data_IF_851554873073
#
_entry.id   IF_851554873073
#
_cell.length_a   1.000
_cell.length_b   1.000
_cell.length_c   1.000
_cell.angle_alpha   90.00
_cell.angle_beta   90.00
_cell.angle_gamma   90.00
#
_symmetry.space_group_name_H-M   'P 1'
#
loop_
_entity.id
_entity.type
_entity.pdbx_description
1 polymer ?
#
# COMPACT_ATOMS: atom_id res chain seq x y z
N UNK A 1 2.90 4.78 -27.62
CA UNK A 1 3.90 4.18 -27.17
C UNK A 1 4.17 5.00 -25.82
N UNK A 2 4.23 4.21 -24.66
CA UNK A 2 4.71 4.58 -23.58
C UNK A 2 6.25 5.53 -23.56
N UNK A 3 6.09 7.12 -23.61
CA UNK A 3 7.90 8.06 -23.81
C UNK A 3 8.45 7.39 -22.15
N UNK A 4 9.24 6.55 -22.41
CA UNK A 4 10.21 6.21 -20.78
C UNK A 4 10.97 7.26 -20.97
N UNK A 5 10.18 8.37 -20.00
CA UNK A 5 11.47 9.47 -19.68
C UNK A 5 11.78 8.95 -18.11
N UNK A 6 12.81 9.86 -17.84
CA UNK A 6 13.54 9.59 -16.57
C UNK A 6 13.36 9.84 -15.36
N UNK A 7 12.30 10.75 -15.80
CA UNK A 7 11.37 10.99 -14.58
C UNK A 7 10.37 9.94 -14.05
N UNK A 8 9.99 9.25 -14.88
CA UNK A 8 8.94 7.97 -14.81
C UNK A 8 9.25 7.27 -13.50
N UNK A 9 10.57 7.17 -13.53
CA UNK A 9 11.23 6.52 -12.73
C UNK A 9 12.11 6.76 -11.08
N UNK A 10 11.84 8.12 -11.00
CA UNK A 10 12.38 8.49 -9.85
C UNK A 10 11.61 8.60 -8.68
N UNK A 11 10.04 8.64 -8.84
CA UNK A 11 9.40 8.10 -7.41
C UNK A 11 9.43 6.67 -7.35
N UNK A 12 9.30 5.84 -7.48
CA UNK A 12 9.48 4.14 -7.78
C UNK A 12 11.36 3.74 -7.05
N UNK A 13 12.03 4.60 -7.68
CA UNK A 13 13.81 4.29 -7.12
C UNK A 13 13.41 4.30 -5.67
N UNK A 14 13.10 6.45 -5.15
CA UNK A 14 13.02 6.64 -4.05
C UNK A 14 12.17 5.16 -3.14
N UNK A 15 10.66 5.17 -3.55
CA UNK A 15 10.14 4.52 -2.58
C UNK A 15 10.67 3.16 -2.38
N UNK A 16 11.80 2.59 -3.46
CA UNK A 16 12.08 1.58 -2.70
C UNK A 16 13.61 1.84 -2.20
N UNK A 17 14.19 2.75 -2.42
CA UNK A 17 15.24 2.83 -1.44
C UNK A 17 15.02 3.21 0.05
N UNK A 18 13.72 4.30 0.46
CA UNK A 18 13.15 4.47 1.74
C UNK A 18 12.27 2.97 2.51
N UNK A 19 11.85 1.78 1.46
CA UNK A 19 11.64 0.52 2.13
C UNK A 19 12.77 0.00 2.22
N UNK A 20 14.08 0.12 1.56
CA UNK A 20 15.14 -1.00 1.86
C UNK A 20 15.55 -0.51 3.24
N UNK A 21 16.31 0.73 3.50
CA UNK A 21 15.90 1.80 4.43
C UNK A 21 15.73 1.59 5.55
N UNK A 22 14.14 1.66 5.48
CA UNK A 22 13.23 1.32 6.95
C UNK A 22 13.51 0.03 7.14
N UNK A 23 13.42 -1.33 6.00
CA UNK A 23 13.57 -2.56 6.40
C UNK A 23 14.85 -2.77 7.04
N UNK A 24 16.37 -2.12 6.41
CA UNK A 24 17.64 -2.59 7.43
C UNK A 24 17.13 -2.16 8.82
N UNK A 25 16.97 -0.72 8.82
CA UNK A 25 16.47 -0.13 10.49
C UNK A 25 15.75 -0.83 10.91
N UNK A 26 14.64 -1.23 10.80
CA UNK A 26 13.73 -2.27 11.65
C UNK A 26 14.22 -3.73 11.82
N UNK A 27 15.26 -3.90 10.83
CA UNK A 27 16.19 -5.26 10.82
C UNK A 27 16.81 -5.33 12.39
N UNK A 28 17.81 -4.15 12.54
CA UNK A 28 18.76 -4.07 14.00
C UNK A 28 17.55 -4.04 15.19
N UNK A 29 16.59 -3.62 15.03
CA UNK A 29 15.38 -3.58 16.36
C UNK A 29 14.79 -5.12 16.81
N UNK A 30 14.65 -5.99 15.55
CA UNK A 30 14.15 -6.76 15.83
C UNK A 30 14.98 -7.81 16.50
N UNK A 31 14.20 -8.79 17.61
CA UNK A 31 15.27 -9.74 18.15
C UNK A 31 15.29 -10.94 17.13
N UNK A 32 13.72 -11.25 16.42
CA UNK A 32 13.86 -12.51 15.64
C UNK A 32 13.77 -12.22 14.01
N UNK A 33 15.19 -11.93 13.55
CA UNK A 33 15.53 -11.59 12.14
C UNK A 33 14.11 -12.49 10.87
N UNK A 34 14.36 -13.76 11.06
CA UNK A 34 14.18 -14.75 10.20
C UNK A 34 12.37 -14.68 10.29
N UNK A 35 11.79 -14.17 11.37
CA UNK A 35 10.42 -13.99 11.49
C UNK A 35 9.53 -12.50 10.83
N UNK A 36 10.55 -11.75 11.45
CA UNK A 36 10.37 -10.32 10.35
C UNK A 36 10.45 -10.20 8.76
N UNK A 37 11.52 -10.98 8.34
CA UNK A 37 11.57 -11.53 7.03
C UNK A 37 10.64 -12.24 6.58
N UNK A 38 9.91 -12.80 7.02
CA UNK A 38 9.11 -13.65 6.85
C UNK A 38 7.48 -13.03 6.50
N UNK A 39 7.27 -12.09 7.65
CA UNK A 39 5.98 -11.25 8.22
C UNK A 39 6.28 -10.14 6.56
N UNK A 40 7.39 -9.81 6.70
CA UNK A 40 7.75 -8.70 5.23
C UNK A 40 7.35 -9.46 4.15
N UNK A 41 7.56 -10.13 3.51
CA UNK A 41 7.28 -11.31 2.34
C UNK A 41 6.25 -11.46 2.80
N UNK A 42 5.48 -11.81 3.45
CA UNK A 42 3.63 -12.08 3.46
C UNK A 42 3.13 -10.92 3.65
N UNK A 43 3.62 -9.61 3.84
CA UNK A 43 2.85 -8.50 3.68
C UNK A 43 3.14 -7.77 2.55
N UNK A 44 4.04 -8.34 1.52
CA UNK A 44 4.43 -8.18 0.24
C UNK A 44 3.48 -8.39 -0.55
N UNK A 45 3.24 -9.93 -0.74
CA UNK A 45 2.67 -10.96 -1.38
C UNK A 45 0.94 -10.84 -1.19
N UNK A 46 0.65 -10.91 -0.01
CA UNK A 46 -1.05 -10.27 0.13
C UNK A 46 -1.17 -9.22 -0.56
N UNK A 47 -0.31 -7.78 0.06
CA UNK A 47 -0.80 -6.35 -0.40
C UNK A 47 -0.66 -6.61 -1.86
N UNK A 48 -0.09 -6.97 -2.64
CA UNK A 48 0.30 -7.05 -4.53
C UNK A 48 -1.22 -7.89 -4.65
N UNK A 49 -1.77 -9.22 -4.10
CA UNK A 49 -2.70 -9.88 -4.39
C UNK A 49 -4.15 -9.07 -4.09
N UNK A 50 -4.15 -8.19 -2.99
CA UNK A 50 -5.11 -7.63 -2.84
C UNK A 50 -5.16 -6.25 -3.65
N UNK A 51 -4.71 -5.87 -3.99
CA UNK A 51 -4.44 -4.68 -4.64
C UNK A 51 -4.60 -4.68 -6.05
N UNK A 52 -3.99 -6.25 -6.72
CA UNK A 52 -4.18 -6.60 -7.85
C UNK A 52 -5.75 -7.24 -8.30
N UNK A 53 -6.66 -7.86 -7.11
CA UNK A 53 -8.19 -7.91 -7.08
C UNK A 53 -8.72 -6.30 -7.40
N UNK A 54 -8.29 -5.60 -6.69
CA UNK A 54 -8.70 -4.23 -6.43
C UNK A 54 -8.81 -3.18 -7.74
N UNK A 55 -7.74 -3.41 -7.90
CA UNK A 55 -7.30 -2.79 -9.65
C UNK A 55 -8.49 -3.32 -10.36
N UNK A 56 -8.13 -4.75 -11.07
CA UNK A 56 -9.02 -5.48 -12.04
C UNK A 56 -10.46 -4.84 -11.46
N UNK A 57 -10.90 -4.86 -10.28
CA UNK A 57 -12.55 -5.04 -10.31
C UNK A 57 -12.89 -3.37 -10.32
N UNK A 58 -11.90 -2.36 -10.21
CA UNK A 58 -12.24 -1.26 -10.33
C UNK A 58 -11.77 -0.22 -11.72
N UNK A 59 -11.18 -0.82 -13.12
CA UNK A 59 -10.50 -0.33 -13.96
C UNK A 59 -11.03 0.21 -14.65
N UNK A 60 -12.70 -0.77 -14.73
CA UNK A 60 -13.89 0.06 -15.52
C UNK A 60 -14.36 1.24 -15.06
N UNK A 61 -13.70 1.84 -14.07
CA UNK A 61 -14.32 3.28 -13.37
C UNK A 61 -13.64 4.55 -14.50
N UNK A 62 -12.45 3.96 -15.09
CA UNK A 62 -11.77 4.62 -15.80
C UNK A 62 -12.15 4.96 -17.22
N UNK A 63 -12.13 6.30 -18.04
CA UNK A 63 -12.45 6.22 -19.46
C UNK A 63 -11.74 5.42 -20.38
N UNK A 64 -12.19 4.69 -21.41
CA UNK A 64 -11.14 4.23 -22.38
C UNK A 64 -10.77 2.64 -22.05
N UNK A 65 -10.98 1.86 -20.98
CA UNK A 65 -10.87 0.64 -20.43
C UNK A 65 -11.32 -0.14 -20.82
N UNK A 66 -10.56 -1.47 -21.78
CA UNK A 66 -11.36 -2.63 -22.57
C UNK A 66 -10.35 -3.47 -21.53
N UNK A 67 -11.07 -4.52 -21.03
CA UNK A 67 -10.36 -5.77 -20.76
C UNK A 67 -9.89 -6.68 -21.29
N UNK A 68 -8.41 -6.55 -21.82
CA UNK A 68 -7.05 -7.00 -22.51
C UNK A 68 -6.04 -6.93 -21.83
N UNK A 69 -4.94 -8.16 -22.52
CA UNK A 69 -3.67 -8.75 -22.05
C UNK A 69 -3.15 -7.19 -21.41
N UNK A 70 -3.04 -6.16 -21.99
CA UNK A 70 -2.46 -4.84 -21.26
C UNK A 70 -2.99 -4.72 -19.97
N UNK A 71 -4.50 -4.35 -19.92
CA UNK A 71 -4.92 -3.82 -18.98
C UNK A 71 -4.75 -4.53 -17.53
N UNK A 72 -4.72 -5.99 -17.90
CA UNK A 72 -3.91 -6.84 -16.73
C UNK A 72 -2.78 -6.38 -16.60
N UNK A 73 -1.67 -6.06 -17.23
CA UNK A 73 0.04 -5.41 -17.28
C UNK A 73 -0.28 -4.50 -16.22
N UNK A 74 -0.94 -3.67 -17.24
CA UNK A 74 -1.11 -2.03 -16.09
C UNK A 74 -1.61 -2.54 -14.69
N UNK A 75 -2.52 -3.23 -14.53
CA UNK A 75 -3.22 -3.39 -13.30
C UNK A 75 -2.41 -4.08 -12.31
N UNK A 76 -1.06 -4.66 -12.60
CA UNK A 76 -0.50 -5.82 -12.13
C UNK A 76 0.71 -4.63 -11.81
N UNK A 77 1.46 -4.08 -12.55
CA UNK A 77 1.75 -2.38 -11.90
C UNK A 77 2.10 -1.92 -11.23
N UNK A 78 0.43 -0.77 -11.38
CA UNK A 78 0.10 -0.45 -10.16
C UNK A 78 -0.26 -1.05 -8.62
N UNK A 79 -0.58 -2.48 -8.92
CA UNK A 79 -0.52 -3.02 -8.08
C UNK A 79 0.74 -3.77 -7.00
N UNK A 80 2.17 -3.46 -7.91
CA UNK A 80 3.07 -3.66 -7.28
C UNK A 80 3.56 -2.04 -6.59
N UNK A 81 3.09 -1.03 -7.42
CA UNK A 81 3.80 0.13 -6.90
C UNK A 81 3.05 0.43 -5.38
N UNK A 82 1.33 -0.46 -5.35
CA UNK A 82 0.61 0.28 -4.11
C UNK A 82 1.25 -0.95 -3.48
N UNK A 83 2.00 -1.97 -3.32
CA UNK A 83 2.01 -3.11 -2.37
C UNK A 83 3.61 -2.18 -2.18
N UNK A 84 4.17 -1.53 -2.47
CA UNK A 84 5.49 -0.51 -2.14
C UNK A 84 4.56 0.71 -1.23
N UNK A 85 4.49 1.31 -1.56
CA UNK A 85 3.52 2.24 -1.04
C UNK A 85 2.83 1.61 0.61
N UNK A 86 2.14 0.71 0.84
CA UNK A 86 1.72 -0.14 1.63
C UNK A 86 2.65 -0.37 2.89
N UNK A 87 3.93 -1.01 2.19
CA UNK A 87 5.12 -1.16 3.06
C UNK A 87 5.82 0.16 3.25
N UNK A 88 5.75 0.91 2.80
CA UNK A 88 5.98 2.43 2.99
C UNK A 88 5.48 3.39 4.01
N UNK A 89 4.04 2.80 4.26
CA UNK A 89 3.47 3.67 5.11
C UNK A 89 3.21 2.66 6.38
N UNK A 90 3.58 1.14 6.19
CA UNK A 90 3.68 0.70 7.62
C UNK A 90 5.40 1.04 8.27
N UNK A 91 6.04 0.92 7.12
CA UNK A 91 7.69 1.74 8.11
C UNK A 91 7.32 3.07 8.42
N UNK A 92 6.86 3.63 8.10
CA UNK A 92 6.55 5.50 8.72
C UNK A 92 5.72 5.06 9.77
N UNK A 93 4.91 4.28 10.07
CA UNK A 93 4.43 4.14 11.68
C UNK A 93 5.44 3.54 12.36
N UNK A 94 5.39 2.68 11.87
CA UNK A 94 7.01 1.28 12.52
C UNK A 94 7.78 2.88 13.07
N UNK A 95 8.68 3.64 12.31
CA UNK A 95 9.01 4.67 13.43
C UNK A 95 8.43 5.45 13.93
N UNK A 96 7.37 5.72 14.12
CA UNK A 96 6.44 7.35 14.64
C UNK A 96 6.41 6.09 16.14
N UNK A 97 5.89 4.97 16.08
CA UNK A 97 5.23 4.11 17.04
C UNK A 97 7.12 3.53 17.83
N UNK A 98 7.98 3.70 17.29
CA UNK A 98 9.20 2.95 17.66
C UNK A 98 9.08 1.60 17.41
N UNK A 99 7.98 1.06 16.88
CA UNK A 99 7.70 -0.65 17.31
C UNK A 99 7.57 -1.51 16.02
N UNK A 100 8.88 -1.93 15.96
CA UNK A 100 8.84 -2.98 14.49
C UNK A 100 7.80 -4.22 14.26
N UNK A 101 6.92 -4.28 15.45
CA UNK A 101 5.97 -5.17 15.63
C UNK A 101 4.52 -4.51 15.68
N UNK A 102 4.44 -3.26 15.12
CA UNK A 102 2.90 -2.62 15.86
C UNK A 102 1.86 -3.20 15.27
N UNK A 103 2.24 -3.89 14.23
CA UNK A 103 0.55 -4.37 13.95
C UNK A 103 0.10 -5.42 14.50
N UNK A 104 1.05 -5.86 15.36
CA UNK A 104 0.75 -7.11 16.45
C UNK A 104 -0.35 -6.94 17.29
N UNK A 105 -0.13 -5.30 17.79
CA UNK A 105 -1.24 -4.99 18.54
C UNK A 105 -2.23 -3.79 17.49
N UNK A 106 -3.05 -4.27 16.64
CA UNK A 106 -4.02 -3.21 16.00
C UNK A 106 -4.74 -2.28 17.28
N UNK A 107 -4.83 -1.44 17.90
CA UNK A 107 -5.52 -0.36 18.30
C UNK A 107 -6.63 0.19 17.11
N UNK A 108 -7.94 0.29 18.04
CA UNK A 108 -8.69 1.31 17.08
C UNK A 108 -8.03 2.43 16.84
N UNK A 109 -7.57 3.58 17.40
CA UNK A 109 -6.78 4.83 17.40
C UNK A 109 -5.64 4.17 16.15
N UNK A 110 -4.86 3.24 16.19
CA UNK A 110 -3.82 2.91 14.75
C UNK A 110 -4.74 2.52 13.79
N UNK A 111 -5.83 1.83 14.06
CA UNK A 111 -6.76 1.87 12.58
C UNK A 111 -7.34 3.38 12.00
N UNK A 112 -7.38 3.80 12.86
CA UNK A 112 -8.11 5.32 12.51
C UNK A 112 -7.03 6.52 11.83
N UNK A 113 -5.90 5.94 12.57
CA UNK A 113 -4.89 6.91 12.06
C UNK A 113 -4.25 6.41 10.49
N UNK A 114 -4.05 4.92 10.71
CA UNK A 114 -3.73 4.58 9.22
C UNK A 114 -4.56 4.69 7.93
N UNK A 115 -5.80 4.25 8.46
CA UNK A 115 -6.77 4.86 7.29
C UNK A 115 -7.00 5.96 7.00
N UNK A 116 -6.87 7.10 7.65
CA UNK A 116 -6.54 8.86 7.66
C UNK A 116 -5.67 8.73 6.81
N UNK A 117 -4.42 8.46 6.88
CA UNK A 117 -3.19 8.61 6.98
C UNK A 117 -2.88 8.36 4.74
N UNK A 118 -3.22 6.97 4.75
CA UNK A 118 -3.55 6.46 3.74
C UNK A 118 -4.29 7.40 2.62
N UNK A 119 -5.73 7.22 3.27
CA UNK A 119 -6.64 7.75 2.81
C UNK A 119 -6.59 9.30 2.57
N UNK A 120 -6.10 10.63 3.21
CA UNK A 120 -5.40 11.41 2.74
C UNK A 120 -4.49 11.33 1.48
N UNK A 121 -3.31 10.37 1.80
CA UNK A 121 -2.45 10.19 0.76
C UNK A 121 -2.46 10.07 -0.43
N UNK A 122 -4.01 9.47 -0.86
CA UNK A 122 -4.54 8.46 -1.24
C UNK A 122 -5.06 9.91 -2.58
N UNK A 123 -5.84 10.87 -2.13
CA UNK A 123 -6.54 11.72 -1.90
C UNK A 123 -5.71 12.88 -2.96
N UNK A 124 -4.69 13.36 -1.96
CA UNK A 124 -3.35 14.19 -2.27
C UNK A 124 -2.92 13.86 -4.17
N UNK A 125 -2.98 12.44 -3.94
CA UNK A 125 -1.94 11.70 -5.22
C UNK A 125 -3.08 11.96 -6.44
N UNK A 126 -4.61 11.82 -6.00
CA UNK A 126 -5.39 11.36 -7.37
C UNK A 126 -5.26 12.89 -7.64
N UNK A 127 -5.75 13.75 -6.91
CA UNK A 127 -5.61 15.65 -7.34
C UNK A 127 -4.48 16.02 -7.92
N UNK A 128 -2.95 15.40 -7.50
CA UNK A 128 -2.12 15.57 -8.67
C UNK A 128 -2.40 15.05 -10.13
N UNK A 129 -2.90 13.66 -9.72
CA UNK A 129 -2.31 12.83 -11.42
C UNK A 129 -3.72 13.89 -12.52
N UNK A 130 -4.81 14.05 -11.44
CA UNK A 130 -5.72 14.63 -12.74
C UNK A 130 -5.51 16.19 -12.74
N UNK A 131 -4.51 16.95 -12.12
CA UNK A 131 -4.29 18.03 -12.51
C UNK A 131 -3.29 17.70 -13.65
N UNK A 132 -2.19 16.96 -13.34
CA UNK A 132 -1.42 16.59 -15.01
C UNK A 132 -1.74 16.15 -15.67
N UNK A 133 -3.46 15.81 -15.86
CA UNK A 133 -3.79 15.07 -17.08
C UNK A 133 -3.51 13.84 -17.19
N UNK A 134 -3.08 12.95 -16.04
CA UNK A 134 -2.44 11.61 -16.44
C UNK A 134 -3.43 10.52 -17.04
N UNK A 135 -4.83 10.97 -15.97
CA UNK A 135 -6.14 9.88 -15.91
C UNK A 135 -7.11 10.80 -16.24
N UNK A 136 -8.22 10.15 -17.15
CA UNK A 136 -9.55 11.51 -16.51
C UNK A 136 -11.07 10.10 -16.49
N UNK A 137 -11.58 10.60 -15.03
CA UNK A 137 -12.47 9.54 -14.37
C UNK A 137 -13.76 9.08 -15.63
N UNK A 138 -14.66 7.79 -16.13
CA UNK A 138 -15.62 7.61 -16.48
C UNK A 138 -16.85 8.46 -15.39
N UNK A 139 -18.07 8.40 -16.87
CA UNK A 139 -19.59 8.94 -15.72
C UNK A 139 -19.44 7.81 -14.79
N UNK A 140 -18.77 6.80 -14.32
CA UNK A 140 -19.79 5.81 -13.69
C UNK A 140 -18.80 6.09 -11.85
N UNK A 141 -17.14 6.48 -12.42
CA UNK A 141 -16.61 6.72 -10.99
C UNK A 141 -17.37 7.65 -10.09
N UNK A 142 -17.59 7.00 -8.65
CA UNK A 142 -18.50 7.83 -7.72
C UNK A 142 -16.86 9.08 -7.57
N UNK A 143 -17.41 10.07 -6.83
CA UNK A 143 -16.40 11.05 -6.63
C UNK A 143 -16.65 11.54 -5.44
N UNK A 144 -16.00 11.94 -4.84
CA UNK A 144 -16.01 12.96 -3.47
C UNK A 144 -15.68 14.60 -3.78
N UNK A 145 -17.18 15.02 -3.60
CA UNK A 145 -17.16 16.39 -3.97
C UNK A 145 -16.71 17.21 -3.31
N UNK A 146 -15.89 17.36 -2.03
CA UNK A 146 -15.02 18.52 -2.25
C UNK A 146 -13.50 18.09 -2.61
N UNK A 147 -13.14 17.44 -3.29
CA UNK A 147 -11.83 17.26 -3.75
C UNK A 147 -11.56 16.92 -4.85
N UNK A 148 -12.81 16.42 -5.76
CA UNK A 148 -13.12 16.22 -6.49
C UNK A 148 -12.17 14.57 -7.00
N UNK A 149 -11.92 13.75 -6.06
CA UNK A 149 -11.28 12.58 -6.34
C UNK A 149 -12.29 11.56 -6.66
N UNK A 150 -11.76 10.22 -6.80
CA UNK A 150 -12.32 8.96 -7.29
C UNK A 150 -12.14 8.65 -5.72
N UNK A 151 -13.25 7.94 -5.13
CA UNK A 151 -13.77 7.18 -4.02
C UNK A 151 -13.15 5.77 -3.99
N UNK A 152 -12.91 4.84 -4.98
CA UNK A 152 -12.29 3.75 -5.06
C UNK A 152 -11.01 3.90 -4.78
N UNK A 153 -9.85 5.07 -5.25
CA UNK A 153 -8.59 4.96 -4.81
C UNK A 153 -8.17 5.91 -3.45
N UNK A 154 -9.23 6.21 -2.88
CA UNK A 154 -9.04 6.49 -1.27
C UNK A 154 -9.78 5.47 -0.90
N UNK A 155 -10.03 4.92 -1.07
CA UNK A 155 -11.25 3.25 -0.06
C UNK A 155 -10.17 2.29 -0.34
N UNK A 156 -9.24 2.50 -1.38
CA UNK A 156 -8.58 1.21 -1.32
C UNK A 156 -7.38 1.44 -0.38
N UNK A 157 -6.74 2.76 -0.12
CA UNK A 157 -5.70 3.06 0.96
C UNK A 157 -6.36 3.37 1.90
N UNK A 158 -7.58 3.35 2.46
CA UNK A 158 -8.30 3.11 3.64
C UNK A 158 -8.22 1.88 4.24
N UNK A 159 -8.54 1.05 3.31
CA UNK A 159 -9.29 -0.33 3.60
C UNK A 159 -8.12 -1.81 3.46
N UNK A 160 -6.96 -1.42 2.23
CA UNK A 160 -6.17 -2.56 1.85
C UNK A 160 -4.99 -3.23 2.77
N UNK A 161 -4.12 -1.60 3.20
CA UNK A 161 -3.47 -1.55 4.10
C UNK A 161 -3.59 -1.99 5.88
N UNK A 162 -4.99 -1.84 6.05
CA UNK A 162 -5.22 -2.67 7.34
C UNK A 162 -5.54 -4.12 7.22
N UNK A 163 -6.57 -4.84 5.75
CA UNK A 163 -6.90 -5.91 5.52
C UNK A 163 -5.61 -6.69 5.90
N UNK A 164 -4.11 -6.22 5.20
CA UNK A 164 -3.06 -6.91 5.07
C UNK A 164 -2.22 -6.86 6.34
N UNK A 165 -1.99 -5.50 6.83
CA UNK A 165 -1.61 -5.68 8.26
C UNK A 165 -2.08 -6.69 9.02
N UNK A 166 -3.54 -6.47 9.36
CA UNK A 166 -3.94 -7.71 10.35
C UNK A 166 -4.21 -9.02 9.83
N UNK A 167 -4.02 -9.65 8.53
CA UNK A 167 -3.59 -10.98 8.00
C UNK A 167 -2.25 -11.04 8.52
N UNK A 168 -0.89 -10.27 7.66
CA UNK A 168 0.15 -10.81 7.91
C UNK A 168 0.56 -10.81 9.41
N UNK A 169 -0.40 -9.94 10.01
CA UNK A 169 0.14 -10.24 11.59
C UNK A 169 -0.24 -11.44 12.44
N UNK A 170 -1.10 -12.35 12.11
CA UNK A 170 -1.41 -13.72 12.27
C UNK A 170 0.65 -14.16 12.52
N UNK A 171 0.96 -14.31 11.59
CA UNK A 171 2.34 -14.76 11.39
C UNK A 171 3.48 -13.75 12.76
N UNK A 172 3.21 -13.41 13.48
CA UNK A 172 4.10 -12.40 14.74
C UNK A 172 2.89 -13.10 15.74
N UNK A 173 1.36 -13.04 15.80
CA UNK A 173 0.97 -13.67 17.03
C UNK A 173 1.16 -14.88 16.94
N UNK A 174 1.48 -15.89 16.29
CA UNK A 174 1.76 -17.43 16.54
C UNK A 174 2.90 -17.76 17.08
N UNK A 175 4.00 -16.97 17.60
CA UNK A 175 5.55 -16.94 18.01
C UNK A 175 5.67 -16.38 19.79
N UNK A 176 4.49 -15.56 19.96
CA UNK A 176 4.94 -14.53 21.17
C UNK A 176 4.39 -15.18 22.38
N UNK A 177 3.64 -16.89 22.36
CA UNK A 177 3.43 -17.66 22.97
C UNK A 177 4.19 -18.73 23.67
N UNK A 178 5.48 -19.05 22.93
CA UNK A 178 6.56 -20.19 23.36
C UNK A 178 7.88 -19.37 23.40
N UNK A 179 8.28 -18.34 23.25
CA UNK A 179 9.41 -17.80 24.13
C UNK A 179 9.56 -16.47 24.47
N UNK A 180 8.38 -15.95 25.48
CA UNK A 180 8.89 -14.94 26.54
C UNK A 180 8.97 -15.66 28.20
N UNK A 181 9.05 -16.79 27.92
CA UNK A 181 9.46 -17.68 29.63
C UNK A 181 10.72 -18.55 29.45
N UNK A 182 11.57 -17.92 28.15
CA UNK A 182 13.21 -18.57 28.98
C UNK A 182 14.10 -17.30 28.94
#
# INVERSE_FOLDING_TARGET
>A
MIDLTPKLFIAPTIALALVGICYVYNLKRVIHKQLFGKFMVAMSSIGFAVNFTWETLHAPLYQGHRYTINSFSISALASVADAIMLILLYSIFSLILKDPYWVSRLSLSRILYVALVGGIGAAVSEVLHIHAGDWTYATTMPIIPVANVGISPVLQFMIVPLLVYWTSSFLLRGKSDSNLTS
#
